data_IF_240068554188
#
_entry.id   IF_240068554188
#
_cell.length_a   1.000
_cell.length_b   1.000
_cell.length_c   1.000
_cell.angle_alpha   90.00
_cell.angle_beta   90.00
_cell.angle_gamma   90.00
#
_symmetry.space_group_name_H-M   'P 1'
#
loop_
_entity.id
_entity.type
_entity.pdbx_description
1 polymer ?
#
# COMPACT_ATOMS: atom_id res chain seq x y z
N UNK A 1 5.93 -12.47 0.78
CA UNK A 1 4.31 -13.41 0.08
C UNK A 1 4.57 -13.73 -1.03
N UNK A 2 3.55 -14.74 -1.07
CA UNK A 2 4.06 -15.38 -2.64
C UNK A 2 2.50 -15.17 -3.20
N UNK A 3 3.06 -14.30 -3.77
CA UNK A 3 1.67 -14.48 -4.92
C UNK A 3 1.60 -14.94 -6.32
N UNK A 4 0.66 -15.67 -6.53
CA UNK A 4 1.23 -16.22 -8.18
C UNK A 4 0.15 -15.59 -9.05
N UNK A 5 0.76 -14.98 -10.31
CA UNK A 5 0.17 -13.99 -11.20
C UNK A 5 -0.55 -14.96 -12.45
N UNK A 6 -1.02 -14.99 -12.89
CA UNK A 6 -1.17 -14.89 -14.81
C UNK A 6 0.07 -14.37 -15.30
N UNK A 7 0.22 -14.93 -16.53
CA UNK A 7 1.90 -15.03 -16.95
C UNK A 7 1.32 -13.77 -17.74
N UNK A 8 0.01 -12.85 -17.91
CA UNK A 8 -0.56 -11.77 -18.51
C UNK A 8 0.02 -10.35 -18.14
N UNK A 9 -0.14 -10.72 -16.33
CA UNK A 9 0.82 -9.57 -15.93
C UNK A 9 2.48 -9.42 -15.85
N UNK A 10 2.96 -10.64 -16.74
CA UNK A 10 4.32 -10.21 -16.19
C UNK A 10 4.62 -8.79 -17.30
N UNK A 11 4.04 -8.76 -18.15
CA UNK A 11 4.49 -7.71 -19.20
C UNK A 11 4.19 -6.20 -19.13
N UNK A 12 2.51 -6.68 -17.99
CA UNK A 12 2.05 -5.09 -17.48
C UNK A 12 3.37 -4.71 -16.04
N UNK A 13 3.50 -5.92 -15.48
CA UNK A 13 4.41 -5.26 -13.99
C UNK A 13 6.06 -5.01 -14.38
N UNK A 14 6.34 -6.03 -14.74
CA UNK A 14 8.01 -5.50 -15.36
C UNK A 14 8.27 -3.74 -15.44
N UNK A 15 7.61 -3.02 -16.01
CA UNK A 15 8.35 -1.78 -16.13
C UNK A 15 8.11 -1.14 -15.06
N UNK A 16 6.83 -1.67 -13.97
CA UNK A 16 6.49 -1.18 -13.01
C UNK A 16 7.26 -1.41 -11.54
N UNK A 17 8.77 -2.10 -11.82
CA UNK A 17 9.16 -2.53 -11.18
C UNK A 17 9.47 -3.88 -10.15
N UNK A 18 10.41 -4.44 -9.78
CA UNK A 18 10.48 -5.13 -8.87
C UNK A 18 9.59 -5.19 -7.79
N UNK A 19 8.27 -6.48 -7.18
CA UNK A 19 7.37 -5.82 -6.28
C UNK A 19 5.99 -5.00 -6.38
N UNK A 20 5.89 -4.81 -8.01
CA UNK A 20 4.95 -4.48 -8.23
C UNK A 20 3.72 -4.92 -7.79
N UNK A 21 3.15 -6.41 -7.98
CA UNK A 21 2.71 -6.95 -7.67
C UNK A 21 2.18 -6.74 -6.13
N UNK A 22 2.96 -6.79 -4.83
CA UNK A 22 3.11 -6.58 -3.53
C UNK A 22 2.67 -4.96 -3.32
N UNK A 23 3.17 -4.45 -3.82
CA UNK A 23 2.38 -2.71 -4.13
C UNK A 23 0.80 -2.87 -4.41
N UNK A 24 0.78 -3.35 -5.36
CA UNK A 24 -0.66 -2.84 -5.73
C UNK A 24 -1.80 -3.63 -5.08
N UNK A 25 -1.27 -4.90 -4.41
CA UNK A 25 -2.19 -5.60 -3.82
C UNK A 25 -2.36 -4.92 -2.35
N UNK A 26 -1.71 -4.38 -1.91
CA UNK A 26 -1.71 -3.76 -0.29
C UNK A 26 -2.18 -2.36 -0.54
N UNK A 27 -1.73 -1.59 -1.90
CA UNK A 27 -2.60 -0.17 -2.03
C UNK A 27 -3.97 -0.81 -2.48
N UNK A 28 -4.24 -1.56 -2.69
CA UNK A 28 -5.57 -2.43 -3.11
C UNK A 28 -6.45 -2.29 -1.86
N UNK A 29 -6.08 -3.23 -1.00
CA UNK A 29 -6.53 -3.45 0.60
C UNK A 29 -6.59 -2.05 1.17
N UNK A 30 -5.92 -1.60 1.51
CA UNK A 30 -5.56 0.17 1.64
C UNK A 30 -7.17 0.57 1.23
N UNK A 31 -7.01 0.65 0.19
CA UNK A 31 -8.16 2.00 -0.52
C UNK A 31 -9.57 0.98 -0.72
N UNK A 32 -9.45 0.08 -0.28
CA UNK A 32 -10.43 -1.03 0.34
C UNK A 32 -11.07 -1.17 1.80
N UNK A 33 -9.91 -0.05 2.42
CA UNK A 33 -10.55 0.28 4.14
C UNK A 33 -10.42 -1.19 5.01
N UNK A 34 -9.59 -2.00 4.18
CA UNK A 34 -9.28 -3.75 4.78
C UNK A 34 -7.91 -4.19 5.79
N UNK A 35 -6.77 -2.69 5.48
CA UNK A 35 -5.70 -2.96 6.61
C UNK A 35 -5.28 -1.27 6.60
N UNK A 36 -5.05 -0.90 7.89
CA UNK A 36 -3.99 0.21 8.11
C UNK A 36 -3.33 0.66 7.08
N UNK A 37 -2.59 2.34 7.30
CA UNK A 37 -1.75 2.33 6.07
C UNK A 37 -0.19 1.99 6.33
N UNK A 38 -0.06 1.61 7.67
CA UNK A 38 1.38 1.15 8.28
C UNK A 38 1.41 -0.24 7.77
N UNK A 39 0.37 -1.35 7.96
CA UNK A 39 -0.05 -2.57 7.45
C UNK A 39 0.32 -2.89 5.69
N UNK A 40 -0.08 -1.87 5.21
CA UNK A 40 0.25 -1.79 4.03
C UNK A 40 1.56 -1.32 3.35
N UNK A 41 2.17 -0.39 4.15
CA UNK A 41 3.67 -0.53 3.60
C UNK A 41 4.56 -1.81 3.63
N UNK A 42 4.20 -2.37 5.37
CA UNK A 42 5.13 -3.32 5.17
C UNK A 42 4.63 -4.71 4.66
N UNK A 43 3.68 -5.09 4.06
CA UNK A 43 3.24 -5.53 3.07
C UNK A 43 3.64 -5.37 2.12
N UNK A 44 4.22 -4.43 1.23
CA UNK A 44 4.71 -4.12 -0.08
C UNK A 44 5.87 -4.02 0.60
N UNK A 45 6.33 -4.22 1.50
CA UNK A 45 7.96 -4.00 1.94
C UNK A 45 8.25 -2.93 1.59
N UNK A 46 7.71 -1.91 1.67
CA UNK A 46 8.37 -0.21 1.72
C UNK A 46 8.14 0.38 2.83
N UNK A 47 9.31 0.92 3.26
CA UNK A 47 8.64 2.22 4.39
C UNK A 47 7.79 3.37 4.02
N UNK A 48 7.09 3.91 5.23
CA UNK A 48 6.11 4.67 5.27
C UNK A 48 6.05 5.84 3.91
N UNK A 49 7.46 6.44 3.89
CA UNK A 49 7.09 7.89 2.76
C UNK A 49 7.24 6.96 1.16
N UNK A 50 8.35 5.71 1.23
CA UNK A 50 8.22 5.40 0.07
C UNK A 50 6.66 4.81 -0.50
N UNK A 51 6.22 3.95 0.64
CA UNK A 51 4.96 3.84 -0.24
C UNK A 51 3.64 4.86 -0.24
N UNK A 52 3.87 5.94 0.82
CA UNK A 52 2.83 7.33 0.67
C UNK A 52 3.40 7.67 -0.92
N UNK A 53 4.87 7.67 -1.71
CA UNK A 53 5.30 8.05 -2.72
C UNK A 53 4.93 7.35 -3.85
N UNK A 54 5.02 6.11 -3.93
CA UNK A 54 4.13 5.36 -5.01
C UNK A 54 2.76 5.45 -4.78
N UNK A 55 2.00 5.55 -3.70
CA UNK A 55 0.62 5.91 -3.86
C UNK A 55 0.39 7.42 -4.29
N UNK A 56 1.03 7.85 -4.27
CA UNK A 56 0.78 9.27 -5.29
C UNK A 56 1.11 9.42 -6.74
N UNK A 57 2.06 8.59 -6.79
CA UNK A 57 2.66 8.53 -8.10
C UNK A 57 1.03 7.60 -9.16
N UNK A 58 0.73 6.63 -8.43
CA UNK A 58 0.20 5.51 -9.27
C UNK A 58 -1.43 5.74 -8.99
N UNK A 59 -1.59 6.69 -8.27
CA UNK A 59 -3.39 6.53 -7.89
C UNK A 59 -3.15 8.21 -7.39
N UNK A 60 -2.70 9.10 -7.61
CA UNK A 60 -2.64 10.51 -7.15
C UNK A 60 -3.46 10.78 -5.99
N UNK A 61 -3.44 10.55 -5.41
CA UNK A 61 -3.73 9.92 -3.71
C UNK A 61 -2.97 9.05 -2.84
N UNK A 62 -2.15 10.14 -2.00
CA UNK A 62 -1.25 9.67 -0.98
C UNK A 62 -1.93 9.42 0.62
N UNK A 63 -2.93 9.67 0.94
CA UNK A 63 -3.66 9.11 2.20
C UNK A 63 -4.94 9.21 1.33
N UNK A 64 -5.92 7.84 1.55
CA UNK A 64 -7.58 7.96 1.59
C UNK A 64 -7.83 8.73 3.23
N UNK A 65 -8.43 9.53 2.99
CA UNK A 65 -8.85 10.45 4.53
C UNK A 65 -10.33 9.95 4.10
N UNK A 66 -10.62 8.77 4.19
CA UNK A 66 -11.38 8.32 4.51
C UNK A 66 -12.23 6.97 5.98
N UNK A 67 -12.30 7.65 6.76
CA UNK A 67 -13.24 7.43 7.99
C UNK A 67 -12.84 5.93 8.49
N UNK A 68 -13.12 5.77 9.88
CA UNK A 68 -12.99 4.60 10.20
C UNK A 68 -11.49 4.32 11.28
N UNK A 69 -10.75 3.90 9.87
CA UNK A 69 -8.98 3.24 10.17
C UNK A 69 -8.04 4.65 10.58
N UNK A 70 -8.44 5.91 10.12
CA UNK A 70 -7.29 6.73 11.02
C UNK A 70 -7.45 6.92 12.48
N UNK A 71 -7.88 6.58 12.58
CA UNK A 71 -7.69 6.80 14.71
C UNK A 71 -7.20 5.40 15.50
N UNK A 72 -6.45 4.63 14.71
CA UNK A 72 -5.52 3.38 15.31
C UNK A 72 -3.98 4.35 15.34
N UNK A 73 -3.72 5.20 13.90
CA UNK A 73 -2.25 5.57 13.75
C UNK A 73 -2.18 7.25 14.42
N UNK A 74 -3.40 7.66 15.16
CA UNK A 74 -3.18 9.07 15.77
C UNK A 74 -3.53 8.38 17.29
N UNK A 75 -3.71 7.14 18.20
CA UNK A 75 -3.40 6.45 19.14
C UNK A 75 -1.83 6.26 19.79
N UNK A 76 -1.34 5.83 18.53
CA UNK A 76 -0.06 5.64 19.03
C UNK A 76 0.92 6.89 19.57
N UNK A 77 0.46 7.73 18.86
CA UNK A 77 1.52 9.28 19.41
C UNK A 77 1.05 9.77 20.91
N UNK A 78 -0.08 9.02 21.17
CA UNK A 78 -0.44 9.75 22.61
C UNK A 78 -0.07 8.89 24.22
N UNK A 79 1.15 8.02 23.48
CA UNK A 79 1.25 7.28 24.71
C UNK A 79 3.43 7.26 24.66
N UNK A 80 3.83 8.43 25.04
CA UNK A 80 4.90 8.66 25.27
C UNK A 80 5.00 9.72 26.77
#
# INVERSE_FOLDING_TARGET
>A
MNIHLQPEFDDILQPLGHSAAEFFLAASLYHAHKISFASAAHMAGLDFEAFKTRLLEHFNQGYVVADECALEDIQMIGKL
#
